data_IF_667143815180
#
_entry.id   IF_667143815180
#
_cell.length_a   1.000
_cell.length_b   1.000
_cell.length_c   1.000
_cell.angle_alpha   90.00
_cell.angle_beta   90.00
_cell.angle_gamma   90.00
#
_symmetry.space_group_name_H-M   'P 1'
#
loop_
_entity.id
_entity.type
_entity.pdbx_description
1 polymer ?
#
# COMPACT_ATOMS: atom_id res chain seq x y z
N UNK A 1 12.62 3.99 5.09
CA UNK A 1 12.40 3.81 3.75
C UNK A 1 12.12 2.33 2.81
N UNK A 2 13.43 1.72 2.71
CA UNK A 2 13.31 0.58 2.19
C UNK A 2 12.75 -0.79 2.74
N UNK A 3 12.84 -0.75 4.44
CA UNK A 3 12.05 -1.64 5.14
C UNK A 3 10.82 -1.55 4.97
N UNK A 4 10.19 -0.14 5.19
CA UNK A 4 8.64 -0.38 4.53
C UNK A 4 8.43 -0.65 3.25
N UNK A 5 8.94 -0.53 2.31
CA UNK A 5 8.51 -0.84 1.03
C UNK A 5 8.32 -2.49 0.82
N UNK A 6 9.42 -3.20 1.58
CA UNK A 6 8.84 -4.32 1.97
C UNK A 6 8.03 -5.25 2.83
N UNK A 7 7.83 -4.40 3.71
CA UNK A 7 6.66 -4.77 5.01
C UNK A 7 5.68 -4.80 4.43
N UNK A 8 5.19 -3.55 3.56
CA UNK A 8 3.89 -3.25 2.46
C UNK A 8 4.14 -4.10 1.83
N UNK A 9 5.13 -4.57 0.90
CA UNK A 9 5.04 -5.96 0.05
C UNK A 9 4.51 -6.82 0.41
N UNK A 10 5.08 -7.15 1.38
CA UNK A 10 4.73 -8.99 2.51
C UNK A 10 3.24 -8.63 2.68
N UNK A 11 2.95 -7.32 3.21
CA UNK A 11 1.87 -7.74 3.53
C UNK A 11 0.46 -7.70 3.14
N UNK A 12 0.85 -6.66 1.95
CA UNK A 12 -0.08 -7.04 0.58
C UNK A 12 0.01 -8.22 -0.30
N UNK A 13 1.27 -8.59 -0.28
CA UNK A 13 1.14 -9.60 -0.94
C UNK A 13 0.49 -10.92 -0.08
N UNK A 14 1.07 -11.05 1.32
CA UNK A 14 -0.24 -11.90 2.30
C UNK A 14 -1.34 -11.76 1.86
N UNK A 15 -2.18 -10.91 1.98
CA UNK A 15 -3.22 -10.56 2.09
C UNK A 15 -3.88 -10.58 0.68
N UNK A 16 -3.31 -10.67 -0.24
CA UNK A 16 -3.65 -10.74 -1.77
C UNK A 16 -3.25 -12.36 -2.04
N UNK A 17 -2.52 -13.32 -0.97
CA UNK A 17 -2.14 -14.39 -0.95
C UNK A 17 -3.82 -15.72 -0.74
N UNK A 18 -4.28 -14.86 0.63
CA UNK A 18 -5.56 -15.25 0.85
C UNK A 18 -6.72 -15.27 0.31
N UNK A 19 -6.74 -13.66 -0.30
CA UNK A 19 -7.99 -13.02 -0.51
C UNK A 19 -8.42 -13.65 -1.93
N UNK A 20 -6.96 -13.91 -3.20
CA UNK A 20 -7.50 -14.93 -3.98
C UNK A 20 -7.80 -15.58 -4.12
N UNK A 21 -8.24 -16.47 -3.22
CA UNK A 21 -8.75 -17.84 -3.27
C UNK A 21 -10.57 -17.63 -2.94
N UNK A 22 -10.83 -16.65 -2.98
CA UNK A 22 -12.10 -15.82 -2.94
C UNK A 22 -12.73 -15.53 -4.14
N UNK A 23 -13.39 -15.55 -4.79
CA UNK A 23 -14.11 -14.72 -6.06
C UNK A 23 -15.34 -13.90 -5.77
N UNK A 24 -14.82 -12.48 -6.43
CA UNK A 24 -15.87 -11.64 -6.53
C UNK A 24 -15.92 -10.64 -5.35
N UNK A 25 -17.03 -10.43 -4.84
CA UNK A 25 -17.54 -9.54 -3.76
C UNK A 25 -16.72 -10.00 -2.47
N UNK A 26 -16.79 -11.25 -2.09
CA UNK A 26 -15.89 -11.90 -1.17
C UNK A 26 -14.57 -11.53 -0.85
N UNK A 27 -13.90 -11.02 -2.34
CA UNK A 27 -12.05 -10.66 -1.91
C UNK A 27 -12.68 -9.56 -1.12
N UNK A 28 -13.64 -8.02 -1.45
CA UNK A 28 -13.50 -6.96 -0.92
C UNK A 28 -13.87 -7.29 0.63
N UNK A 29 -15.02 -7.77 0.76
CA UNK A 29 -15.42 -8.22 2.05
C UNK A 29 -14.34 -8.39 2.86
N UNK A 30 -13.01 -9.41 2.69
CA UNK A 30 -11.64 -9.87 3.42
C UNK A 30 -10.99 -8.75 3.23
N UNK A 31 -11.06 -8.33 2.63
CA UNK A 31 -9.58 -6.95 2.65
C UNK A 31 -10.23 -6.10 3.56
N UNK A 32 -11.76 -5.41 3.51
CA UNK A 32 -11.98 -4.79 4.55
C UNK A 32 -12.08 -5.19 5.58
N UNK A 33 -12.67 -6.92 6.16
CA UNK A 33 -12.33 -7.70 7.54
C UNK A 33 -10.77 -7.17 7.91
N UNK A 34 -9.80 -7.65 7.08
CA UNK A 34 -8.30 -7.55 7.29
C UNK A 34 -8.40 -5.86 8.25
N UNK A 35 -8.86 -4.63 7.52
CA UNK A 35 -8.25 -3.87 7.38
C UNK A 35 -8.99 -3.31 9.02
N UNK A 36 -9.97 -3.13 9.18
CA UNK A 36 -10.75 -3.54 10.55
C UNK A 36 -9.81 -4.37 11.60
N UNK A 37 -9.02 -5.75 11.32
CA UNK A 37 -8.85 -6.09 12.32
C UNK A 37 -7.42 -5.50 12.26
N UNK A 38 -6.44 -4.73 11.49
CA UNK A 38 -4.92 -4.44 11.31
C UNK A 38 -5.78 -3.07 12.39
N UNK A 39 -6.70 -2.81 12.08
CA UNK A 39 -7.04 -1.00 13.37
C UNK A 39 -7.20 -1.63 14.88
N UNK A 40 -8.01 -2.53 14.94
CA UNK A 40 -8.43 -2.94 16.23
C UNK A 40 -6.86 -3.56 16.92
N UNK A 41 -6.46 -4.48 16.35
CA UNK A 41 -4.44 -5.04 16.92
C UNK A 41 -3.92 -3.94 16.93
N UNK A 42 -3.80 -2.62 16.31
CA UNK A 42 -2.17 -1.22 16.07
C UNK A 42 -3.86 -0.98 17.79
N UNK A 43 -4.83 -0.52 17.69
CA UNK A 43 -5.48 0.08 18.55
C UNK A 43 -5.52 -0.47 20.12
N UNK A 44 -5.55 -2.27 19.83
CA UNK A 44 -5.87 -2.44 21.71
C UNK A 44 -4.65 -3.47 21.92
N UNK A 45 -3.74 -4.40 20.70
CA UNK A 45 -3.22 -5.56 20.50
C UNK A 45 -2.13 -4.92 21.17
N UNK A 46 -1.21 -3.99 20.86
CA UNK A 46 0.15 -4.10 21.38
C UNK A 46 0.45 -2.45 21.76
N UNK A 47 -0.26 -1.65 22.77
CA UNK A 47 -0.48 -0.40 23.48
C UNK A 47 1.05 0.07 23.69
N UNK A 48 1.65 -1.12 24.23
CA UNK A 48 3.60 -0.59 24.47
C UNK A 48 4.18 -0.44 23.17
N UNK A 49 3.82 -0.94 22.07
CA UNK A 49 4.82 -0.68 21.10
C UNK A 49 4.19 0.55 19.96
N UNK A 50 2.69 0.91 19.64
CA UNK A 50 2.26 1.69 19.10
C UNK A 50 1.37 2.91 19.96
N UNK A 51 1.57 2.65 20.93
CA UNK A 51 0.90 4.02 22.19
C UNK A 51 -0.29 3.38 21.98
N UNK A 52 -0.91 2.18 21.74
CA UNK A 52 -2.78 2.70 21.61
C UNK A 52 -3.32 3.28 21.42
N UNK A 53 -4.23 4.04 21.80
CA UNK A 53 -5.23 5.51 21.66
C UNK A 53 -4.42 6.72 21.18
N UNK A 54 -3.30 6.37 22.15
CA UNK A 54 -2.18 7.92 22.05
C UNK A 54 -1.96 8.11 20.61
N UNK A 55 -1.19 6.91 20.20
CA UNK A 55 -0.53 6.54 18.78
C UNK A 55 1.01 7.25 19.66
N UNK A 56 1.48 7.17 18.31
CA UNK A 56 3.39 7.29 17.84
C UNK A 56 3.71 8.47 18.16
N UNK A 57 4.02 9.49 18.96
CA UNK A 57 4.92 10.36 19.03
C UNK A 57 6.43 10.37 18.31
N UNK A 58 6.64 11.04 18.19
CA UNK A 58 8.77 11.23 17.96
C UNK A 58 8.97 10.88 16.44
N UNK A 59 8.17 10.60 15.69
CA UNK A 59 9.27 9.84 14.37
C UNK A 59 9.75 10.82 13.85
N UNK A 60 11.21 10.76 14.01
CA UNK A 60 12.62 11.32 13.54
C UNK A 60 12.12 11.77 12.24
N UNK A 61 12.45 12.98 12.13
CA UNK A 61 12.36 13.59 10.10
C UNK A 61 13.94 12.82 9.31
N UNK A 62 14.05 12.93 8.82
CA UNK A 62 15.06 12.16 7.88
C UNK A 62 16.13 13.69 7.82
N UNK A 63 16.93 13.25 8.53
CA UNK A 63 18.28 14.24 8.98
C UNK A 63 18.69 14.90 6.99
N UNK A 64 18.60 15.66 7.49
CA UNK A 64 18.78 16.71 6.34
C UNK A 64 17.13 17.32 5.40
N UNK A 65 16.17 17.25 5.86
CA UNK A 65 14.85 17.75 5.59
C UNK A 65 14.46 18.89 6.75
N UNK A 66 14.98 19.73 7.47
CA UNK A 66 14.57 20.24 8.37
C UNK A 66 13.84 21.48 7.92
N UNK A 67 13.55 22.06 6.78
CA UNK A 67 12.93 23.18 6.17
C UNK A 67 11.70 22.67 5.38
N UNK A 68 10.83 23.15 5.32
CA UNK A 68 9.16 22.83 4.54
C UNK A 68 9.58 23.08 2.86
N UNK A 69 10.20 23.41 3.03
CA UNK A 69 10.89 23.32 1.35
C UNK A 69 11.83 21.51 0.61
N UNK A 70 12.53 21.68 1.43
CA UNK A 70 13.14 20.43 0.89
C UNK A 70 12.63 19.21 1.08
N UNK A 71 11.58 19.58 2.00
CA UNK A 71 10.52 18.22 2.67
C UNK A 71 9.22 18.06 0.99
N UNK A 72 8.95 19.36 1.28
CA UNK A 72 7.87 19.55 0.04
C UNK A 72 8.64 18.80 -1.89
N UNK A 73 9.58 19.20 -2.03
CA UNK A 73 10.83 18.69 -3.50
C UNK A 73 10.78 17.54 -2.69
N UNK A 74 11.40 16.74 -1.71
CA UNK A 74 11.20 15.18 -1.71
C UNK A 74 9.70 14.55 -2.00
N UNK A 75 8.76 14.98 -1.33
CA UNK A 75 7.40 14.74 -1.90
C UNK A 75 7.08 14.67 -3.18
N UNK A 76 7.45 15.83 -4.19
CA UNK A 76 7.23 15.93 -5.56
C UNK A 76 8.12 15.50 -5.95
N UNK A 77 9.58 14.67 -6.11
CA UNK A 77 9.89 13.93 -6.52
C UNK A 77 9.63 12.96 -6.47
N UNK A 78 9.18 12.61 -5.60
CA UNK A 78 8.48 10.79 -5.33
C UNK A 78 7.27 10.53 -5.82
N UNK A 79 6.47 11.88 -6.22
CA UNK A 79 5.24 11.57 -6.78
C UNK A 79 6.18 11.79 -8.06
N UNK A 80 6.69 12.39 -8.63
CA UNK A 80 6.93 12.37 -10.34
C UNK A 80 7.70 11.00 -10.11
N UNK A 81 8.77 10.66 -9.33
CA UNK A 81 8.92 9.14 -9.55
C UNK A 81 8.08 8.02 -9.70
N UNK A 82 7.25 8.25 -8.96
CA UNK A 82 5.95 7.35 -9.34
C UNK A 82 5.32 7.26 -10.56
N UNK A 83 5.30 8.45 -11.09
CA UNK A 83 4.38 8.77 -12.14
C UNK A 83 5.39 8.02 -13.29
N UNK A 84 6.42 8.56 -13.47
CA UNK A 84 7.46 8.13 -14.40
C UNK A 84 7.85 6.59 -14.48
N UNK A 85 7.51 6.18 -12.98
CA UNK A 85 7.79 4.35 -12.84
C UNK A 85 6.60 3.46 -13.67
N UNK A 86 5.25 4.01 -12.95
CA UNK A 86 3.82 3.86 -13.46
C UNK A 86 3.68 3.52 -15.09
N UNK A 87 4.57 5.57 -16.02
CA UNK A 87 4.45 4.77 -17.21
C UNK A 87 4.94 4.00 -17.77
N UNK A 88 6.26 3.84 -17.49
CA UNK A 88 7.46 2.60 -17.42
C UNK A 88 6.85 1.47 -17.66
N UNK A 89 5.91 1.29 -16.26
CA UNK A 89 5.17 -0.40 -15.78
C UNK A 89 4.42 -0.57 -17.29
N UNK A 90 3.26 0.71 -17.57
CA UNK A 90 2.44 0.81 -18.94
C UNK A 90 2.63 0.54 -20.41
N UNK A 91 3.94 0.67 -20.64
CA UNK A 91 4.76 0.83 -21.90
C UNK A 91 5.96 -0.38 -21.97
N UNK A 92 5.78 -1.42 -20.61
CA UNK A 92 6.13 -2.22 -20.69
C UNK A 92 5.46 -3.68 -20.67
N UNK A 93 5.83 -5.04 -21.22
CA UNK A 93 5.49 -6.03 -21.83
C UNK A 93 4.84 -6.95 -20.54
N UNK A 94 4.90 -6.50 -19.25
CA UNK A 94 4.02 -6.83 -18.06
C UNK A 94 3.06 -5.85 -17.89
N UNK A 95 2.74 -4.80 -18.24
CA UNK A 95 1.97 -3.99 -18.55
C UNK A 95 1.01 -3.89 -19.53
N UNK A 96 0.94 -4.63 -20.24
CA UNK A 96 0.33 -4.89 -21.60
C UNK A 96 -0.21 -6.15 -21.06
N UNK A 97 0.29 -7.48 -20.56
CA UNK A 97 -0.07 -8.83 -20.03
C UNK A 97 -0.66 -8.33 -18.79
N UNK A 98 -0.37 -6.98 -17.97
CA UNK A 98 -1.85 -6.38 -16.72
C UNK A 98 -3.02 -5.88 -17.21
N UNK A 99 -3.00 -5.57 -18.40
CA UNK A 99 -3.93 -4.63 -19.14
C UNK A 99 -5.20 -5.51 -19.50
N UNK A 100 -4.53 -6.83 -20.57
CA UNK A 100 -4.73 -8.07 -20.93
C UNK A 100 -5.62 -8.81 -20.07
N UNK A 101 -4.85 -8.87 -18.55
CA UNK A 101 -5.57 -9.60 -17.50
C UNK A 101 -6.96 -8.59 -16.62
N UNK A 102 -7.27 -7.37 -17.14
CA UNK A 102 -8.54 -6.26 -16.62
C UNK A 102 -9.60 -6.86 -17.86
N UNK A 103 -9.15 -6.89 -19.12
CA UNK A 103 -9.98 -6.93 -19.97
C UNK A 103 -10.71 -8.66 -19.82
N UNK A 104 -9.93 -9.66 -19.62
CA UNK A 104 -10.51 -10.94 -19.74
C UNK A 104 -9.35 -12.27 -19.00
N UNK A 105 -9.59 -12.28 -18.11
CA UNK A 105 -9.19 -13.36 -17.15
C UNK A 105 -8.79 -14.66 -17.86
N UNK A 106 -10.22 -15.05 -18.33
CA UNK A 106 -9.89 -16.67 -18.83
C UNK A 106 -8.90 -16.86 -20.15
N UNK A 107 -9.34 -15.79 -20.88
CA UNK A 107 -8.78 -15.52 -22.25
C UNK A 107 -6.97 -15.88 -21.59
N UNK A 108 -6.38 -14.85 -20.60
CA UNK A 108 -5.53 -14.77 -20.24
C UNK A 108 -5.27 -15.94 -19.66
N UNK A 109 -5.45 -16.86 -19.13
CA UNK A 109 -5.36 -18.19 -18.61
C UNK A 109 -4.89 -19.55 -19.77
N UNK A 110 -5.75 -19.40 -20.90
CA UNK A 110 -5.81 -19.96 -21.85
C UNK A 110 -4.57 -19.63 -22.66
N UNK A 111 -3.73 -18.53 -22.78
CA UNK A 111 -2.50 -18.52 -23.38
C UNK A 111 -1.23 -18.52 -22.69
N UNK A 112 -1.33 -19.75 -21.31
CA UNK A 112 -0.64 -19.80 -20.86
C UNK A 112 -0.09 -19.15 -19.77
N UNK A 113 -0.81 -18.21 -18.68
CA UNK A 113 -0.31 -17.39 -18.20
C UNK A 113 -0.89 -17.30 -17.05
N UNK A 114 0.04 -17.43 -15.73
CA UNK A 114 -0.54 -17.67 -14.12
C UNK A 114 -1.14 -16.50 -13.45
N UNK A 115 -2.94 -16.52 -14.08
CA UNK A 115 -3.42 -15.18 -13.82
C UNK A 115 -3.20 -14.96 -12.03
N UNK A 116 -2.98 -15.89 -11.62
CA UNK A 116 -3.29 -15.98 -10.01
C UNK A 116 -1.83 -15.36 -9.17
N UNK A 117 -0.59 -15.47 -10.41
CA UNK A 117 0.54 -14.83 -9.99
C UNK A 117 0.51 -13.42 -10.24
N UNK A 118 -0.09 -13.33 -11.46
CA UNK A 118 -0.02 -11.71 -11.82
C UNK A 118 -0.91 -10.96 -10.83
N UNK A 119 -1.70 -11.16 -10.28
CA UNK A 119 -2.57 -11.17 -9.39
C UNK A 119 -1.91 -10.68 -7.91
N UNK A 120 -0.99 -11.91 -7.85
CA UNK A 120 -0.60 -11.51 -6.39
C UNK A 120 0.31 -10.83 -6.31
N UNK A 121 1.54 -10.44 -7.64
CA UNK A 121 2.58 -9.68 -7.52
C UNK A 121 1.91 -8.03 -7.61
N UNK A 122 0.81 -8.05 -8.45
CA UNK A 122 0.01 -6.73 -8.24
C UNK A 122 -0.07 -6.05 -7.31
N UNK A 123 -0.70 -7.05 -6.27
CA UNK A 123 -1.03 -6.56 -4.63
C UNK A 123 0.32 -6.19 -3.97
N UNK A 124 1.21 -7.47 -4.19
CA UNK A 124 2.44 -6.82 -2.87
C UNK A 124 2.90 -5.74 -3.86
N UNK A 125 3.00 -5.25 -5.12
CA UNK A 125 3.49 -3.86 -5.70
C UNK A 125 2.33 -2.61 -5.21
N UNK A 126 1.26 -2.71 -5.20
CA UNK A 126 0.26 -2.25 -4.77
C UNK A 126 0.58 -1.65 -3.03
N UNK A 127 0.68 -2.65 -2.64
CA UNK A 127 1.32 -1.96 -1.07
C UNK A 127 2.69 -1.80 -0.49
N UNK A 128 3.83 -2.28 -1.73
CA UNK A 128 4.64 -1.48 -1.03
C UNK A 128 4.62 0.14 -1.86
N UNK A 129 4.14 0.81 -2.59
CA UNK A 129 3.72 2.05 -3.31
C UNK A 129 2.94 2.67 -1.81
N UNK A 130 1.56 2.24 -1.23
CA UNK A 130 1.22 2.48 -0.38
C UNK A 130 2.01 2.43 1.08
N UNK A 131 3.28 1.66 1.42
CA UNK A 131 3.21 1.87 2.44
C UNK A 131 4.51 2.86 2.27
N UNK A 132 5.13 3.58 0.71
CA UNK A 132 5.83 4.08 0.88
C UNK A 132 5.48 5.56 1.08
N UNK A 133 4.15 5.70 0.44
CA UNK A 133 3.11 6.52 0.66
C UNK A 133 3.27 7.45 2.43
N UNK A 134 2.42 5.95 3.03
CA UNK A 134 2.62 6.30 4.35
C UNK A 134 4.11 6.38 5.52
N UNK A 135 5.07 5.88 5.04
CA UNK A 135 6.24 6.26 5.39
C UNK A 135 6.76 7.99 5.25
N UNK A 136 6.16 8.43 4.26
CA UNK A 136 6.66 9.94 3.72
C UNK A 136 5.21 10.51 4.62
N UNK A 137 3.85 10.39 4.89
CA UNK A 137 3.27 11.25 5.31
C UNK A 137 3.48 11.39 7.16
N UNK A 138 3.85 9.81 7.52
CA UNK A 138 4.48 9.45 9.26
C UNK A 138 5.38 10.34 9.39
N UNK A 139 6.65 10.72 8.71
CA UNK A 139 7.83 11.48 8.15
C UNK A 139 7.53 12.79 8.11
N UNK A 140 6.41 13.47 8.02
CA UNK A 140 5.80 15.14 7.79
C UNK A 140 5.10 15.15 8.88
N UNK A 141 4.72 14.51 9.27
CA UNK A 141 3.32 14.97 10.52
C UNK A 141 4.30 14.66 11.86
N UNK A 142 5.56 14.01 12.02
CA UNK A 142 6.01 13.77 12.50
C UNK A 142 4.83 12.77 14.06
N UNK A 143 4.12 12.15 13.41
CA UNK A 143 3.02 11.69 14.69
C UNK A 143 2.32 11.43 13.44
N UNK A 144 1.64 9.32 14.36
CA UNK A 144 0.99 8.91 13.90
C UNK A 144 0.20 8.41 14.18
N UNK A 145 -1.15 8.60 13.78
CA UNK A 145 -2.93 8.15 15.03
C UNK A 145 -3.55 6.93 14.35
N UNK A 146 -3.39 5.85 15.59
CA UNK A 146 -4.04 4.73 15.03
C UNK A 146 -5.09 5.05 14.12
N UNK A 147 -6.16 6.11 14.24
CA UNK A 147 -7.33 6.52 13.54
C UNK A 147 -6.76 6.75 11.72
N UNK A 148 -5.51 7.32 11.57
CA UNK A 148 -5.37 7.20 10.17
C UNK A 148 -5.44 6.04 9.39
N UNK A 149 -5.10 4.85 10.04
CA UNK A 149 -5.23 3.16 9.77
C UNK A 149 -7.39 3.04 9.59
N UNK A 150 -7.68 3.83 10.11
CA UNK A 150 -9.49 3.75 9.65
C UNK A 150 -10.03 3.45 8.23
N UNK A 151 -10.75 2.61 7.44
CA UNK A 151 -11.26 2.81 6.41
C UNK A 151 -11.98 3.96 5.81
N UNK A 152 -12.41 4.62 6.65
CA UNK A 152 -12.80 5.98 6.62
C UNK A 152 -12.24 7.00 6.15
N UNK A 153 -10.82 7.00 6.88
CA UNK A 153 -9.94 8.01 6.26
C UNK A 153 -9.54 7.76 5.23
N UNK A 154 -9.18 6.09 4.94
CA UNK A 154 -8.69 5.93 3.15
C UNK A 154 -10.25 6.40 2.34
N UNK A 155 -11.49 6.35 2.80
CA UNK A 155 -12.31 6.89 2.08
C UNK A 155 -12.24 8.06 1.92
N UNK A 156 -12.17 8.89 2.10
CA UNK A 156 -11.61 10.28 2.39
C UNK A 156 -10.98 10.47 1.36
N UNK A 157 -9.35 10.25 1.65
CA UNK A 157 -8.50 10.39 0.17
C UNK A 157 -9.00 10.26 -1.02
N UNK A 158 -10.26 9.56 -1.49
CA UNK A 158 -9.92 9.11 -2.26
C UNK A 158 -11.32 9.92 -3.65
N UNK A 159 -11.83 10.67 -2.87
CA UNK A 159 -12.98 11.49 -3.24
C UNK A 159 -12.02 13.14 -2.79
#
# INVERSE_FOLDING_TARGET
MPLALLLGFGAAFFLGFLGLRSHGIFFLMLTLAFAQLVYVLVKQGFPQVTGGDDGLPGIPRPLGLEGELPYYLVGLGLLVGVLLLYRAFLASPLGLVMDALRQNEVRLGVLGYDVRRLKLLASGVSGALAALGGVYLAGYRGFVHPHDLSWATSGLLLV
#
